data_IF_476084354550
#
_entry.id   IF_476084354550
#
_cell.length_a   1.000
_cell.length_b   1.000
_cell.length_c   1.000
_cell.angle_alpha   90.00
_cell.angle_beta   90.00
_cell.angle_gamma   90.00
#
_symmetry.space_group_name_H-M   'P 1'
#
loop_
_entity.id
_entity.type
_entity.pdbx_description
1 polymer ?
#
# COMPACT_ATOMS: atom_id res chain seq x y z
N UNK A 1 -32.63 49.91 31.77
CA UNK A 1 -31.84 49.00 31.15
C UNK A 1 -32.64 47.53 31.62
N UNK A 2 -32.93 47.22 30.29
CA UNK A 2 -33.44 45.21 30.11
C UNK A 2 -32.17 44.66 30.69
N UNK A 3 -32.26 44.29 31.80
CA UNK A 3 -31.29 42.74 32.04
C UNK A 3 -32.03 41.51 31.38
N UNK A 4 -31.76 40.77 29.98
CA UNK A 4 -32.54 40.25 29.88
C UNK A 4 -31.62 38.78 30.18
N UNK A 5 -32.10 38.23 31.25
CA UNK A 5 -31.71 36.81 32.16
C UNK A 5 -31.88 36.00 31.09
N UNK A 6 -30.87 35.33 30.21
CA UNK A 6 -30.89 34.10 29.19
C UNK A 6 -31.36 33.01 30.45
N UNK A 7 -32.39 32.58 30.25
CA UNK A 7 -32.88 31.61 31.44
C UNK A 7 -32.13 30.00 30.97
N UNK A 8 -31.80 29.57 32.27
CA UNK A 8 -31.03 28.45 31.85
C UNK A 8 -31.48 27.26 30.71
N UNK A 9 -32.47 27.19 30.55
CA UNK A 9 -32.57 26.40 29.31
C UNK A 9 -32.68 26.46 28.17
N UNK A 10 -31.97 28.46 27.71
CA UNK A 10 -31.49 28.42 26.55
C UNK A 10 -30.16 27.80 26.35
N UNK A 11 -29.38 27.81 27.38
CA UNK A 11 -28.21 28.00 27.56
C UNK A 11 -28.28 25.72 27.76
N UNK A 12 -29.05 25.70 28.20
CA UNK A 12 -29.27 23.97 28.24
C UNK A 12 -29.39 23.47 26.71
N UNK A 13 -29.87 24.01 25.90
CA UNK A 13 -30.64 24.15 24.19
C UNK A 13 -29.18 24.10 23.20
N UNK A 14 -28.40 24.73 23.85
CA UNK A 14 -27.20 25.20 23.07
C UNK A 14 -26.39 23.90 23.52
N UNK A 15 -25.69 23.90 24.57
CA UNK A 15 -25.34 22.29 25.30
C UNK A 15 -25.61 21.03 24.83
N UNK A 16 -27.47 20.91 24.35
CA UNK A 16 -27.89 19.57 24.13
C UNK A 16 -27.47 19.37 22.29
N UNK A 17 -27.57 20.91 21.19
CA UNK A 17 -27.40 20.79 20.64
C UNK A 17 -25.96 20.76 19.97
N UNK A 18 -24.84 21.68 20.37
CA UNK A 18 -23.82 21.14 20.32
C UNK A 18 -22.99 19.52 20.27
N UNK A 19 -24.11 19.46 21.38
CA UNK A 19 -23.44 17.50 21.81
C UNK A 19 -24.06 16.83 20.53
N UNK A 20 -24.93 16.95 20.16
CA UNK A 20 -25.78 16.44 19.00
C UNK A 20 -24.91 16.97 17.65
N UNK A 21 -24.45 17.46 17.64
CA UNK A 21 -23.17 17.99 16.15
C UNK A 21 -21.76 16.89 16.55
N UNK A 22 -21.51 16.65 17.50
CA UNK A 22 -19.97 16.35 17.71
C UNK A 22 -20.61 14.86 17.91
N UNK A 23 -21.47 14.55 18.54
CA UNK A 23 -22.19 12.72 18.16
C UNK A 23 -22.16 12.64 16.70
N UNK A 24 -23.20 13.38 15.84
CA UNK A 24 -23.05 13.11 14.80
C UNK A 24 -21.54 13.23 14.26
N UNK A 25 -20.80 13.83 13.99
CA UNK A 25 -19.24 14.51 13.51
C UNK A 25 -18.66 12.77 13.84
N UNK A 26 -18.62 12.25 14.93
CA UNK A 26 -17.87 10.80 15.21
C UNK A 26 -18.24 9.89 15.03
N UNK A 27 -19.70 10.02 14.80
CA UNK A 27 -20.45 8.28 14.05
C UNK A 27 -20.00 8.91 12.19
N UNK A 28 -20.44 9.76 11.68
CA UNK A 28 -19.65 10.07 10.40
C UNK A 28 -18.14 9.45 10.27
N UNK A 29 -17.34 9.87 11.10
CA UNK A 29 -16.05 9.46 10.83
C UNK A 29 -15.83 8.27 11.02
N UNK A 30 -16.39 7.45 12.54
CA UNK A 30 -16.22 5.97 12.84
C UNK A 30 -16.81 4.94 11.54
N UNK A 31 -17.73 5.40 10.90
CA UNK A 31 -18.61 4.84 9.81
C UNK A 31 -17.62 4.80 8.58
N UNK A 32 -16.67 5.97 8.21
CA UNK A 32 -15.82 6.24 7.28
C UNK A 32 -14.80 5.54 7.39
N UNK A 33 -14.12 5.67 8.57
CA UNK A 33 -12.53 4.53 9.01
C UNK A 33 -13.33 3.39 8.65
N UNK A 34 -14.37 2.62 8.75
CA UNK A 34 -14.73 1.45 8.92
C UNK A 34 -14.99 1.04 7.31
N UNK A 35 -15.41 2.13 6.98
CA UNK A 35 -15.56 1.84 5.37
C UNK A 35 -14.04 1.35 4.38
N UNK A 36 -12.87 2.30 4.85
CA UNK A 36 -11.71 2.34 4.19
C UNK A 36 -11.33 1.25 5.27
N UNK A 37 -11.37 0.51 5.88
CA UNK A 37 -10.97 -0.61 6.49
C UNK A 37 -11.41 -1.64 5.81
N UNK A 38 -12.30 -1.70 5.28
CA UNK A 38 -12.82 -2.89 4.53
C UNK A 38 -12.54 -2.52 3.18
N UNK A 39 -12.47 -1.74 2.54
CA UNK A 39 -12.09 -1.56 1.37
C UNK A 39 -10.15 -1.82 1.41
N UNK A 40 -9.38 -1.13 1.71
CA UNK A 40 -8.08 -1.49 1.88
C UNK A 40 -7.90 -2.99 2.30
N UNK A 41 -8.71 -3.74 3.20
CA UNK A 41 -8.49 -5.05 3.77
C UNK A 41 -8.27 -6.06 2.43
N UNK A 42 -9.55 -5.56 1.24
CA UNK A 42 -10.13 -6.24 0.20
C UNK A 42 -9.16 -6.31 -0.72
N UNK A 43 -8.51 -5.21 -1.12
CA UNK A 43 -7.26 -5.08 -1.85
C UNK A 43 -5.93 -5.25 -1.64
N UNK A 44 -5.55 -5.46 -0.23
CA UNK A 44 -4.42 -5.81 -0.05
C UNK A 44 -4.35 -7.53 -0.09
N UNK A 45 -5.21 -8.36 0.48
CA UNK A 45 -5.44 -9.70 -0.09
C UNK A 45 -5.93 -10.48 -1.21
N UNK A 46 -5.93 -9.34 -2.28
CA UNK A 46 -5.76 -9.16 -3.56
C UNK A 46 -4.42 -9.50 -4.34
N UNK A 47 -3.74 -8.21 -3.97
CA UNK A 47 -2.84 -7.90 -3.95
C UNK A 47 -1.59 -8.88 -3.48
N UNK A 48 -1.66 -9.05 -2.08
CA UNK A 48 -0.49 -10.12 -1.54
C UNK A 48 -0.59 -11.57 -2.47
N UNK A 49 -1.89 -11.81 -2.72
CA UNK A 49 -1.92 -13.16 -3.76
C UNK A 49 -0.75 -12.68 -5.44
N UNK A 50 -0.99 -11.92 -5.73
CA UNK A 50 -0.67 -11.06 -7.02
C UNK A 50 0.87 -11.37 -6.94
N UNK A 51 1.62 -10.40 -5.66
CA UNK A 51 2.66 -10.06 -5.53
C UNK A 51 3.09 -11.46 -4.82
N UNK A 52 2.77 -12.24 -4.33
CA UNK A 52 3.50 -13.62 -4.21
C UNK A 52 3.46 -14.54 -5.12
N UNK A 53 3.11 -14.32 -5.93
CA UNK A 53 3.41 -15.13 -7.26
C UNK A 53 4.19 -14.43 -8.42
N UNK A 54 4.56 -13.08 -8.37
CA UNK A 54 5.43 -12.64 -9.15
C UNK A 54 6.43 -12.53 -8.23
N UNK A 55 6.59 -12.72 -6.91
CA UNK A 55 8.15 -12.93 -6.41
C UNK A 55 8.64 -14.05 -6.51
N UNK A 56 7.45 -15.52 -6.35
CA UNK A 56 8.08 -16.73 -6.85
C UNK A 56 8.83 -16.83 -8.45
N UNK A 57 8.25 -15.91 -9.15
CA UNK A 57 8.29 -15.65 -10.48
C UNK A 57 9.50 -15.09 -10.60
N UNK A 58 9.83 -14.04 -9.96
CA UNK A 58 11.54 -13.09 -9.62
C UNK A 58 12.37 -14.65 -9.17
N UNK A 59 12.44 -15.18 -8.11
CA UNK A 59 13.13 -16.01 -7.51
C UNK A 59 13.40 -17.55 -8.31
N UNK A 60 12.80 -17.70 -9.76
CA UNK A 60 12.88 -18.55 -10.44
C UNK A 60 13.19 -17.83 -12.02
N UNK A 61 14.03 -16.79 -11.64
CA UNK A 61 14.53 -16.10 -13.15
C UNK A 61 15.50 -16.88 -13.65
N UNK A 62 16.04 -17.38 -14.64
CA UNK A 62 16.71 -17.97 -15.73
C UNK A 62 18.15 -17.65 -15.62
N UNK A 63 19.19 -17.72 -15.77
CA UNK A 63 20.05 -17.43 -15.87
C UNK A 63 20.46 -16.07 -16.92
N UNK A 64 20.62 -14.93 -16.80
CA UNK A 64 20.47 -13.84 -18.15
C UNK A 64 21.72 -13.84 -18.98
N UNK A 65 23.12 -14.58 -18.61
CA UNK A 65 23.77 -14.79 -19.37
C UNK A 65 23.59 -16.27 -20.03
N UNK A 66 22.88 -16.83 -19.90
CA UNK A 66 22.43 -18.06 -20.69
C UNK A 66 21.28 -18.02 -21.52
N UNK A 67 20.37 -16.98 -21.02
CA UNK A 67 18.82 -17.28 -21.91
C UNK A 67 18.52 -15.33 -21.47
N UNK A 68 19.30 -14.56 -21.83
CA UNK A 68 18.87 -13.12 -22.07
C UNK A 68 17.54 -13.16 -22.78
N UNK A 69 17.21 -13.65 -23.34
CA UNK A 69 15.67 -13.30 -24.28
C UNK A 69 14.73 -13.86 -23.39
N UNK A 70 14.53 -15.27 -22.63
CA UNK A 70 13.78 -15.36 -21.69
C UNK A 70 13.76 -14.91 -20.23
N UNK A 71 15.02 -14.03 -19.65
CA UNK A 71 15.27 -13.28 -18.60
C UNK A 71 14.40 -12.32 -18.72
N UNK A 72 14.48 -11.56 -20.01
CA UNK A 72 14.29 -9.71 -20.11
C UNK A 72 12.43 -9.95 -20.21
N UNK A 73 12.51 -10.96 -20.86
CA UNK A 73 10.76 -10.83 -21.02
C UNK A 73 10.42 -11.59 -19.41
N UNK A 74 10.59 -11.53 -18.23
CA UNK A 74 10.43 -12.46 -17.39
C UNK A 74 10.17 -11.23 -16.19
N UNK A 75 11.38 -10.29 -16.54
CA UNK A 75 11.44 -8.64 -15.92
C UNK A 75 10.29 -8.22 -16.05
N UNK A 76 10.25 -7.92 -17.33
CA UNK A 76 9.31 -6.97 -18.60
C UNK A 76 7.68 -7.71 -17.37
N UNK A 77 7.22 -9.03 -17.52
CA UNK A 77 5.84 -9.49 -16.85
C UNK A 77 6.01 -9.16 -15.39
N UNK A 78 6.77 -9.15 -14.69
CA UNK A 78 6.96 -8.98 -13.39
C UNK A 78 6.82 -7.20 -13.15
N UNK A 79 7.95 -6.79 -13.59
CA UNK A 79 7.33 -5.38 -13.53
C UNK A 79 6.31 -4.86 -13.99
N UNK A 80 5.52 -4.87 -14.66
CA UNK A 80 4.07 -4.80 -15.18
C UNK A 80 2.83 -5.07 -14.37
N UNK A 81 3.30 -6.19 -13.61
CA UNK A 81 2.17 -7.03 -12.68
C UNK A 81 2.43 -6.17 -11.66
N UNK A 82 3.36 -5.72 -11.21
CA UNK A 82 3.95 -5.09 -10.00
C UNK A 82 3.44 -3.45 -10.23
N UNK A 83 4.00 -2.90 -11.37
CA UNK A 83 3.30 -1.99 -11.32
C UNK A 83 2.03 -1.56 -11.33
N UNK A 84 0.87 -2.67 -11.91
CA UNK A 84 -0.05 -2.82 -11.73
C UNK A 84 -0.67 -2.86 -10.31
N UNK A 85 -0.18 -3.81 -9.86
CA UNK A 85 -0.63 -3.53 -8.16
C UNK A 85 0.00 -2.73 -7.44
N UNK A 86 1.11 -2.26 -7.65
CA UNK A 86 1.12 -0.68 -7.31
C UNK A 86 0.10 0.35 -7.57
N UNK A 87 -0.27 0.68 -8.28
CA UNK A 87 -1.01 1.57 -9.09
C UNK A 87 -2.47 1.25 -8.56
N UNK A 88 -3.21 -0.25 -8.48
CA UNK A 88 -3.72 -0.46 -7.30
C UNK A 88 -4.23 0.12 -5.98
N UNK A 89 -3.05 -0.15 -5.47
CA UNK A 89 -2.84 -0.19 -4.10
C UNK A 89 -2.71 1.53 -3.64
N UNK A 90 -2.14 2.39 -4.80
CA UNK A 90 -1.96 3.69 -4.75
C UNK A 90 -3.92 4.60 -4.64
N UNK A 91 -4.11 4.19 -5.57
CA UNK A 91 -5.78 4.53 -5.35
C UNK A 91 -6.53 4.38 -4.03
N UNK A 92 -6.10 3.70 -3.40
CA UNK A 92 -6.60 3.15 -1.98
C UNK A 92 -6.46 4.21 -0.95
N UNK A 93 -7.23 5.36 -0.43
CA UNK A 93 -7.35 6.06 0.92
C UNK A 93 -7.16 5.19 1.78
N UNK A 94 -5.65 4.99 2.33
CA UNK A 94 -5.71 4.46 3.88
C UNK A 94 -5.96 4.92 5.08
N UNK A 95 -7.21 3.88 5.75
CA UNK A 95 -7.40 4.05 7.49
C UNK A 95 -6.24 4.64 8.02
N UNK A 96 -6.50 5.63 9.44
CA UNK A 96 -5.63 5.95 10.35
C UNK A 96 -4.65 4.96 10.59
N UNK A 97 -5.03 4.08 11.29
CA UNK A 97 -4.12 2.39 11.45
C UNK A 97 -3.39 2.06 11.01
N UNK A 98 -3.04 2.33 9.61
CA UNK A 98 -2.31 1.74 8.59
C UNK A 98 -1.81 2.63 7.40
N UNK A 99 -2.03 4.23 7.73
CA UNK A 99 -1.42 4.93 6.58
C UNK A 99 0.38 4.83 6.18
N UNK A 100 0.98 4.74 8.04
CA UNK A 100 2.31 4.79 7.60
C UNK A 100 3.47 3.29 7.02
N UNK A 101 1.99 2.35 7.35
CA UNK A 101 2.54 0.75 6.60
C UNK A 101 2.25 0.60 5.57
N UNK A 102 1.19 1.20 5.30
CA UNK A 102 0.77 1.15 3.22
C UNK A 102 1.59 2.01 2.85
N UNK A 103 2.46 3.65 2.90
CA UNK A 103 3.08 4.40 2.58
C UNK A 103 4.15 3.22 2.39
N UNK A 104 4.80 2.95 3.40
CA UNK A 104 6.18 1.97 3.49
C UNK A 104 6.00 0.67 2.50
N UNK A 105 4.99 0.27 2.18
CA UNK A 105 4.45 -1.06 1.19
C UNK A 105 4.38 -0.03 -0.35
N UNK A 106 4.13 1.15 -0.27
CA UNK A 106 4.25 1.53 -2.11
C UNK A 106 5.92 2.00 -2.04
N UNK A 107 6.33 2.69 -0.95
CA UNK A 107 7.86 3.26 -1.74
C UNK A 107 8.63 1.73 -1.90
N UNK A 108 8.44 0.58 -1.20
CA UNK A 108 9.10 -0.48 -1.75
C UNK A 108 8.53 -1.40 -2.75
N UNK A 109 7.36 -1.27 -3.39
CA UNK A 109 6.75 -1.38 -4.85
C UNK A 109 7.70 -0.70 -5.86
N UNK A 110 7.82 1.00 -5.60
CA UNK A 110 8.62 1.93 -6.55
C UNK A 110 10.04 1.57 -6.75
N UNK A 111 10.40 1.06 -5.35
CA UNK A 111 12.08 0.84 -5.90
C UNK A 111 11.81 -0.38 -6.35
N UNK A 112 11.54 -1.44 -6.09
CA UNK A 112 11.63 -2.92 -6.65
C UNK A 112 11.72 -2.45 -7.65
N UNK A 113 10.56 -1.84 -8.80
CA UNK A 113 10.53 -1.20 -10.23
C UNK A 113 11.15 -0.51 -10.76
N UNK A 114 12.29 0.06 -9.89
CA UNK A 114 13.28 1.41 -10.31
C UNK A 114 14.47 0.20 -10.55
N UNK A 115 14.64 -1.09 -9.57
CA UNK A 115 15.54 -1.90 -9.63
C UNK A 115 15.50 -2.74 -10.57
N UNK A 116 13.98 -3.29 -10.70
CA UNK A 116 13.79 -3.77 -12.13
C UNK A 116 14.33 -3.43 -13.80
N UNK A 117 14.06 -1.77 -13.26
CA UNK A 117 14.51 -0.80 -14.79
C UNK A 117 16.05 -0.86 -14.79
N UNK A 118 16.50 -1.07 -13.51
CA UNK A 118 18.03 -1.13 -13.81
C UNK A 118 18.92 -2.14 -13.98
N UNK A 119 17.88 -3.33 -13.98
CA UNK A 119 18.06 -4.22 -14.27
C UNK A 119 17.99 -4.45 -15.70
N UNK A 120 17.35 -4.28 -16.41
CA UNK A 120 17.18 -4.31 -17.83
C UNK A 120 18.19 -3.48 -18.60
N UNK A 121 18.22 -2.64 -17.77
CA UNK A 121 19.51 -1.70 -18.83
C UNK A 121 21.24 -1.85 -18.37
N UNK A 122 21.04 -2.72 -17.60
CA UNK A 122 22.59 -3.58 -17.06
C UNK A 122 22.26 -4.81 -18.56
N UNK A 123 21.34 -5.34 -18.87
CA UNK A 123 21.29 -6.34 -19.54
C UNK A 123 21.08 -5.82 -21.14
N UNK A 124 21.05 -5.32 -21.60
CA UNK A 124 20.77 -4.24 -22.51
C UNK A 124 22.04 -3.61 -22.63
N UNK A 125 23.12 -3.05 -21.60
CA UNK A 125 24.44 -2.67 -21.96
C UNK A 125 25.40 -4.05 -21.73
N UNK A 126 25.80 -4.83 -22.03
CA UNK A 126 26.06 -6.23 -21.76
C UNK A 126 26.28 -6.11 -20.44
N UNK A 127 26.08 -5.81 -19.23
CA UNK A 127 26.53 -5.58 -17.92
C UNK A 127 25.88 -6.62 -17.17
N UNK A 128 25.55 -8.09 -17.34
CA UNK A 128 25.25 -9.09 -16.97
C UNK A 128 25.87 -9.64 -15.63
N UNK A 129 26.71 -8.73 -15.35
CA UNK A 129 27.96 -9.40 -14.01
C UNK A 129 27.50 -8.34 -13.06
N UNK A 130 26.90 -7.10 -13.35
CA UNK A 130 26.47 -6.29 -12.44
C UNK A 130 24.71 -6.32 -11.63
N UNK A 131 24.49 -7.21 -12.67
CA UNK A 131 22.71 -7.51 -12.50
C UNK A 131 22.57 -8.09 -10.54
N UNK A 132 23.47 -8.82 -10.42
CA UNK A 132 23.27 -9.72 -9.15
C UNK A 132 23.11 -8.91 -7.77
N UNK A 133 23.36 -7.66 -7.46
CA UNK A 133 23.42 -6.94 -6.31
C UNK A 133 21.62 -6.23 -6.47
N UNK A 134 21.41 -6.10 -7.82
CA UNK A 134 19.90 -5.52 -7.43
C UNK A 134 19.20 -6.71 -7.08
N UNK A 135 19.12 -7.71 -8.21
CA UNK A 135 18.30 -8.74 -7.84
C UNK A 135 18.31 -8.63 -6.25
N UNK A 136 19.59 -8.76 -5.29
CA UNK A 136 19.83 -9.44 -3.72
C UNK A 136 18.91 -8.44 -3.16
N UNK A 137 19.00 -6.91 -4.08
CA UNK A 137 18.43 -5.91 -2.91
C UNK A 137 16.65 -5.87 -3.61
N UNK A 138 16.19 -6.13 -4.80
CA UNK A 138 14.77 -6.55 -4.87
C UNK A 138 14.45 -7.27 -4.11
N UNK A 139 14.93 -8.49 -3.89
CA UNK A 139 14.34 -10.11 -2.83
C UNK A 139 14.53 -9.13 -1.46
N UNK A 140 15.26 -8.45 -0.81
CA UNK A 140 15.16 -7.85 0.58
C UNK A 140 13.76 -7.31 0.62
N UNK A 141 13.42 -6.15 -0.73
CA UNK A 141 12.76 -5.47 -0.72
C UNK A 141 10.97 -6.38 -0.49
N UNK A 142 11.09 -7.39 -1.78
CA UNK A 142 9.79 -8.13 -1.54
C UNK A 142 9.40 -8.95 -0.44
N UNK A 143 10.88 -9.49 0.61
CA UNK A 143 10.63 -9.68 1.85
C UNK A 143 9.67 -8.98 2.90
N UNK A 144 10.16 -7.38 2.55
CA UNK A 144 9.09 -6.30 3.25
C UNK A 144 7.89 -6.26 3.30
N UNK A 145 7.80 -6.38 1.23
CA UNK A 145 6.55 -5.63 1.27
C UNK A 145 5.84 -6.66 1.58
N UNK A 146 5.65 -7.83 1.50
CA UNK A 146 4.83 -9.29 1.94
C UNK A 146 4.96 -9.09 3.91
N UNK A 147 5.98 -8.89 4.64
CA UNK A 147 5.73 -8.77 5.85
C UNK A 147 4.89 -7.64 6.38
N UNK A 148 5.19 -5.94 5.52
CA UNK A 148 4.26 -4.97 5.76
C UNK A 148 2.65 -5.02 5.20
N UNK A 149 1.98 -5.92 4.37
CA UNK A 149 1.13 -6.52 3.62
C UNK A 149 0.32 -7.17 4.80
N UNK A 150 1.20 -8.47 5.03
CA UNK A 150 0.52 -8.94 6.37
C UNK A 150 0.36 -8.58 7.64
N UNK A 151 0.93 -7.77 8.11
CA UNK A 151 0.82 -6.63 9.16
C UNK A 151 -0.53 -5.68 8.90
N UNK A 152 -0.25 -5.37 7.81
CA UNK A 152 -1.69 -4.37 7.56
C UNK A 152 -3.08 -5.16 7.35
N UNK A 153 -3.18 -6.14 6.93
CA UNK A 153 -4.11 -7.53 6.89
C UNK A 153 -4.78 -8.05 8.59
N UNK A 154 -3.83 -8.06 9.06
CA UNK A 154 -3.61 -8.04 10.44
C UNK A 154 -4.33 -7.52 11.66
N UNK A 155 -4.19 -5.86 11.20
CA UNK A 155 -4.50 -4.88 11.90
C UNK A 155 -5.76 -4.43 11.55
N UNK A 156 -6.05 -4.95 10.22
CA UNK A 156 -7.56 -4.62 9.48
C UNK A 156 -8.16 -5.71 9.65
N UNK A 157 -8.07 -6.56 10.18
CA UNK A 157 -9.28 -7.72 10.54
C UNK A 157 -9.71 -8.16 11.64
N UNK A 158 -9.32 -7.26 12.60
CA UNK A 158 -9.46 -6.66 13.93
C UNK A 158 -10.50 -6.20 14.36
#
# INVERSE_FOLDING_TARGET
MKKTIKSSSFWIGIVIGIAIIIAGLALFYYSDEKRLEKEQLSALKLSQKNLEKDFKEFDSLPDAKKDKKQYVKQIDKISNSIEYEYNDLVEIEPPEKTVYIHTGVLDNLELILDNLDSVDLLIDNKHEDAVKPFEDYIDDLMLYVNKDIEKQIKKLSK
#
